data_IF_883106789375
#
_entry.id   IF_883106789375
#
_cell.length_a   1.000
_cell.length_b   1.000
_cell.length_c   1.000
_cell.angle_alpha   90.00
_cell.angle_beta   90.00
_cell.angle_gamma   90.00
#
_symmetry.space_group_name_H-M   'P 1'
#
loop_
_entity.id
_entity.type
_entity.pdbx_description
1 polymer ?
#
# COMPACT_ATOMS: atom_id res chain seq x y z
N UNK A 1 6.69 11.90 -2.87
CA UNK A 1 7.29 10.34 -3.27
C UNK A 1 5.98 9.88 -3.53
N UNK A 2 5.84 8.54 -3.94
CA UNK A 2 4.71 7.75 -4.17
C UNK A 2 4.99 6.10 -3.08
N UNK A 3 3.87 6.01 -2.53
CA UNK A 3 3.71 5.26 -1.38
C UNK A 3 2.44 4.30 -2.68
N UNK A 4 3.34 3.21 -2.55
CA UNK A 4 2.28 1.92 -2.95
C UNK A 4 1.87 1.02 -1.97
N UNK A 5 0.37 0.97 -1.96
CA UNK A 5 -0.34 0.38 -0.10
C UNK A 5 -1.01 -0.54 -0.99
N UNK A 6 -0.94 -1.66 -0.40
CA UNK A 6 -1.71 -3.05 -0.42
C UNK A 6 -2.70 -3.23 0.30
N UNK A 7 -4.16 -3.97 1.05
CA UNK A 7 -4.22 -4.03 2.39
C UNK A 7 -4.49 -5.18 3.21
N UNK A 8 -4.86 -5.81 1.81
CA UNK A 8 -4.75 -7.28 2.04
C UNK A 8 -3.36 -7.86 2.72
N UNK A 9 -2.91 -8.61 4.02
CA UNK A 9 -0.96 -8.27 4.17
C UNK A 9 -0.93 -6.99 4.68
N UNK A 10 -1.16 -6.15 4.86
CA UNK A 10 -0.59 -5.04 5.26
C UNK A 10 -1.63 -4.10 6.07
N UNK A 11 -2.69 -3.97 5.43
CA UNK A 11 -3.61 -3.26 6.20
C UNK A 11 -4.66 -4.19 7.14
N UNK A 12 -4.87 -5.01 6.84
CA UNK A 12 -5.72 -6.55 7.43
C UNK A 12 -5.13 -7.45 7.26
N UNK A 13 -5.15 -8.45 7.77
CA UNK A 13 -4.70 -9.93 7.60
C UNK A 13 -5.01 -10.89 6.56
N UNK A 14 -4.37 -11.14 5.90
CA UNK A 14 -4.51 -12.05 4.66
C UNK A 14 -4.69 -13.48 5.26
N UNK A 15 -4.91 -14.28 5.89
CA UNK A 15 -5.12 -15.25 6.90
C UNK A 15 -6.33 -16.06 5.89
N UNK A 16 -6.78 -17.02 5.59
CA UNK A 16 -7.76 -17.51 4.54
C UNK A 16 -8.37 -18.15 6.02
N UNK A 17 -7.89 -18.89 7.48
CA UNK A 17 -8.97 -19.14 8.02
C UNK A 17 -9.88 -18.31 8.81
N UNK A 18 -9.18 -17.05 8.80
CA UNK A 18 -9.78 -15.87 9.86
C UNK A 18 -10.48 -15.19 8.78
N UNK A 19 -12.02 -14.50 9.53
CA UNK A 19 -12.41 -13.64 8.71
C UNK A 19 -11.93 -12.26 9.35
N UNK A 20 -11.73 -11.19 8.44
CA UNK A 20 -11.79 -9.88 8.54
C UNK A 20 -12.89 -8.85 9.05
N UNK A 21 -12.97 -7.85 9.84
CA UNK A 21 -13.74 -7.66 10.57
C UNK A 21 -14.35 -6.69 9.39
N UNK A 22 -15.39 -6.00 9.39
CA UNK A 22 -15.96 -5.44 8.17
C UNK A 22 -16.78 -4.03 9.12
N UNK A 23 -16.84 -2.97 8.07
CA UNK A 23 -17.22 -1.73 8.46
C UNK A 23 -18.57 -1.80 8.27
N UNK A 24 -19.61 -0.60 8.31
CA UNK A 24 -21.00 0.10 8.13
C UNK A 24 -20.66 0.37 6.38
N UNK A 25 -19.61 1.00 5.55
CA UNK A 25 -19.52 1.30 4.48
C UNK A 25 -18.93 0.12 3.42
N UNK A 26 -19.25 -1.18 3.97
CA UNK A 26 -19.13 -2.32 3.29
C UNK A 26 -17.92 -2.78 2.82
N UNK A 27 -16.43 -2.33 3.57
CA UNK A 27 -15.42 -2.43 3.42
C UNK A 27 -14.70 -2.86 4.74
N UNK A 28 -13.31 -3.32 4.88
CA UNK A 28 -12.64 -4.00 5.84
C UNK A 28 -12.33 -2.85 7.27
N UNK A 29 -12.47 -3.19 8.64
CA UNK A 29 -11.81 -2.47 9.42
C UNK A 29 -10.26 -2.40 9.47
N UNK A 30 -9.36 -1.80 9.54
CA UNK A 30 -8.02 -1.99 9.28
C UNK A 30 -7.74 -1.93 10.71
N UNK A 31 -6.54 -2.95 10.48
CA UNK A 31 -5.49 -2.91 12.01
C UNK A 31 -4.93 -1.78 12.44
N UNK A 32 -5.62 -1.14 13.45
CA UNK A 32 -5.06 -0.05 14.32
C UNK A 32 -3.50 0.91 13.92
N UNK A 33 -2.62 -0.57 14.49
CA UNK A 33 -1.07 -0.65 14.33
C UNK A 33 -0.69 -0.41 12.93
N UNK A 34 -1.66 -0.67 11.83
CA UNK A 34 -0.50 -0.54 10.38
C UNK A 34 -1.40 0.85 10.24
N UNK A 35 -2.76 1.52 10.61
CA UNK A 35 -3.14 2.42 10.72
C UNK A 35 -2.02 3.60 11.23
N UNK A 36 -1.80 3.22 12.46
CA UNK A 36 -0.59 4.00 13.41
C UNK A 36 0.68 4.67 12.91
N UNK A 37 1.27 2.72 12.22
CA UNK A 37 2.42 3.29 11.21
C UNK A 37 2.68 3.69 10.29
N UNK A 38 1.77 3.92 9.51
CA UNK A 38 1.27 4.76 8.22
C UNK A 38 1.40 6.05 8.76
N UNK A 39 0.49 6.71 9.75
CA UNK A 39 0.38 7.74 9.62
C UNK A 39 1.48 8.41 10.97
N UNK A 40 2.42 7.33 11.63
CA UNK A 40 3.50 8.15 11.87
C UNK A 40 4.82 8.90 11.50
N UNK A 41 4.55 9.10 10.14
CA UNK A 41 4.86 9.89 8.87
C UNK A 41 4.62 10.78 9.02
N UNK A 42 5.67 12.16 8.13
CA UNK A 42 5.03 13.16 7.52
C UNK A 42 4.68 12.47 5.78
N UNK A 43 3.34 13.36 5.93
CA UNK A 43 2.37 12.42 4.40
C UNK A 43 2.29 13.60 3.74
N UNK A 44 2.52 14.91 3.81
CA UNK A 44 2.21 16.46 3.03
C UNK A 44 3.22 16.30 2.05
N UNK A 45 3.83 15.82 1.68
CA UNK A 45 4.58 15.21 0.32
C UNK A 45 4.65 14.42 -0.04
N UNK A 46 4.03 12.88 0.74
CA UNK A 46 3.85 11.78 -0.03
C UNK A 46 2.15 11.65 -0.59
N UNK A 47 2.24 11.05 -1.94
CA UNK A 47 0.87 10.46 -2.49
C UNK A 47 0.88 9.05 -2.36
N UNK A 48 -0.49 8.73 -1.76
CA UNK A 48 -0.59 7.11 -1.77
C UNK A 48 -1.19 6.95 -2.78
N UNK A 49 -0.69 5.45 -3.07
CA UNK A 49 -1.28 5.05 -4.37
C UNK A 49 -1.47 3.51 -4.03
N UNK A 50 -2.90 3.24 -4.04
CA UNK A 50 -3.40 1.93 -3.94
C UNK A 50 -2.99 1.02 -5.14
N UNK A 51 -2.07 -0.10 -4.29
CA UNK A 51 -2.38 -1.17 -5.45
C UNK A 51 -2.36 -2.31 -5.01
N UNK A 52 -3.13 -2.37 -4.82
CA UNK A 52 -4.57 -3.57 -3.82
C UNK A 52 -5.63 -4.15 -4.97
N UNK A 53 -5.81 -5.33 -4.93
CA UNK A 53 -6.80 -5.90 -5.53
C UNK A 53 -8.17 -4.90 -6.00
N UNK A 54 -7.97 -4.26 -4.30
CA UNK A 54 -9.45 -4.01 -4.13
C UNK A 54 -9.92 -2.97 -4.84
N UNK A 55 -9.11 -2.17 -5.78
CA UNK A 55 -9.25 -0.90 -6.00
C UNK A 55 -10.35 -0.39 -6.73
N UNK A 56 -10.80 -2.04 -7.63
CA UNK A 56 -11.80 -1.33 -8.69
C UNK A 56 -13.19 -1.71 -8.03
N UNK A 57 -13.21 -1.71 -6.58
CA UNK A 57 -14.77 -1.56 -6.13
C UNK A 57 -15.04 -0.82 -5.72
N UNK A 58 -14.23 0.58 -5.60
CA UNK A 58 -14.78 1.74 -5.10
C UNK A 58 -14.04 3.03 -5.83
N UNK A 59 -15.14 4.26 -6.40
CA UNK A 59 -13.98 4.82 -6.83
C UNK A 59 -13.46 5.68 -5.84
N UNK A 60 -12.25 6.82 -6.50
CA UNK A 60 -10.97 7.87 -6.04
C UNK A 60 -12.10 8.14 -4.86
N UNK A 61 -13.35 8.68 -4.76
CA UNK A 61 -14.05 9.57 -3.85
C UNK A 61 -14.63 8.78 -2.32
N UNK A 62 -14.63 7.16 -2.85
CA UNK A 62 -15.31 6.25 -2.06
C UNK A 62 -14.18 5.68 -1.18
N UNK A 63 -13.02 5.22 -1.65
CA UNK A 63 -11.71 5.55 -0.90
C UNK A 63 -11.03 6.47 -0.20
N UNK A 64 -11.36 7.54 -0.75
CA UNK A 64 -10.80 8.64 0.29
C UNK A 64 -11.67 8.61 1.62
N UNK A 65 -13.06 8.31 1.58
CA UNK A 65 -14.26 8.17 2.46
C UNK A 65 -13.84 7.34 3.68
N UNK A 66 -13.31 5.79 2.91
CA UNK A 66 -13.06 4.64 3.93
C UNK A 66 -11.69 5.19 4.40
N UNK A 67 -10.54 5.64 3.87
CA UNK A 67 -9.76 6.02 4.67
C UNK A 67 -9.80 6.87 6.05
N UNK A 68 -10.73 8.40 5.49
CA UNK A 68 -10.70 9.04 6.32
C UNK A 68 -11.91 8.27 7.78
N UNK A 69 -12.69 7.48 7.16
CA UNK A 69 -13.15 6.38 8.37
C UNK A 69 -12.59 5.92 9.50
N UNK A 70 -11.15 5.50 8.91
CA UNK A 70 -10.08 4.35 9.02
C UNK A 70 -8.98 5.22 9.67
N UNK A 71 -8.99 6.33 10.05
CA UNK A 71 -7.94 7.44 10.16
C UNK A 71 -6.47 7.66 9.83
N UNK A 72 -6.74 7.51 8.53
CA UNK A 72 -5.69 7.72 7.20
C UNK A 72 -5.21 9.06 6.88
N UNK A 73 -4.49 9.78 7.17
CA UNK A 73 -4.55 11.38 7.00
C UNK A 73 -3.63 11.95 5.91
N UNK A 74 -3.95 10.79 4.39
CA UNK A 74 -3.01 11.49 3.56
C UNK A 74 -3.81 12.00 2.50
N UNK A 75 -3.71 13.49 2.38
CA UNK A 75 -4.09 14.14 1.48
C UNK A 75 -4.05 13.54 0.16
N UNK A 76 -3.10 13.12 -0.71
CA UNK A 76 -2.91 13.06 -2.06
C UNK A 76 -3.16 11.36 -1.79
N UNK A 77 -4.43 10.95 -2.43
CA UNK A 77 -4.48 9.93 -2.43
C UNK A 77 -4.83 9.39 -4.20
N UNK A 78 -4.15 8.03 -4.73
CA UNK A 78 -4.55 7.76 -6.44
C UNK A 78 -4.42 6.60 -6.20
N UNK A 79 -5.09 6.00 -7.51
CA UNK A 79 -5.28 4.31 -7.37
C UNK A 79 -4.25 4.10 -8.90
N UNK A 80 -3.88 2.88 -8.54
CA UNK A 80 -2.76 2.11 -10.18
C UNK A 80 -4.43 2.01 -11.31
N UNK A 81 -4.74 2.89 -11.68
CA UNK A 81 -5.34 3.02 -12.91
C UNK A 81 -4.95 1.82 -14.51
N UNK A 82 -4.36 0.66 -13.75
CA UNK A 82 -4.16 -0.53 -14.96
C UNK A 82 -5.01 -1.76 -14.68
N UNK A 83 -5.82 -2.06 -15.38
CA UNK A 83 -6.71 -2.93 -16.16
C UNK A 83 -6.04 -4.33 -15.20
N UNK A 84 -6.72 -4.87 -14.24
CA UNK A 84 -6.43 -6.47 -13.60
C UNK A 84 -6.21 -7.08 -14.66
N UNK A 85 -4.94 -7.74 -14.99
CA UNK A 85 -4.52 -9.01 -15.99
C UNK A 85 -4.00 -9.67 -15.15
N UNK A 86 -4.78 -10.90 -15.20
CA UNK A 86 -4.25 -11.79 -13.87
C UNK A 86 -3.18 -12.49 -14.16
N UNK A 87 -2.43 -12.20 -16.00
CA UNK A 87 -0.95 -12.59 -15.99
C UNK A 87 0.37 -11.73 -15.56
N UNK A 88 -0.18 -10.35 -15.31
CA UNK A 88 1.03 -9.53 -14.21
C UNK A 88 0.92 -10.24 -12.64
N UNK A 89 2.11 -10.21 -12.16
CA UNK A 89 2.41 -10.15 -11.09
C UNK A 89 1.95 -8.47 -10.39
N UNK A 90 2.14 -8.44 -8.98
CA UNK A 90 2.24 -7.46 -8.08
C UNK A 90 3.31 -6.54 -8.64
N UNK A 91 4.66 -7.07 -8.84
CA UNK A 91 5.77 -6.88 -9.60
C UNK A 91 5.76 -5.56 -10.41
N UNK A 92 5.10 -6.79 -11.66
CA UNK A 92 5.01 -6.22 -12.71
C UNK A 92 4.34 -4.82 -13.20
N UNK A 93 3.10 -4.68 -12.45
CA UNK A 93 2.28 -3.79 -12.06
C UNK A 93 2.60 -2.80 -11.44
N UNK A 94 3.55 -2.63 -10.95
CA UNK A 94 4.08 -1.38 -9.95
C UNK A 94 5.30 -0.95 -10.89
N UNK A 95 5.91 -2.08 -11.43
CA UNK A 95 7.08 -1.49 -12.61
C UNK A 95 6.96 -0.99 -13.64
N UNK A 96 5.79 -1.56 -14.32
CA UNK A 96 5.06 -0.49 -15.59
C UNK A 96 4.32 0.60 -14.88
N UNK A 97 3.77 0.41 -13.82
CA UNK A 97 3.55 1.79 -13.34
C UNK A 97 4.50 3.29 -13.15
N UNK A 98 5.47 2.89 -12.47
CA UNK A 98 6.51 3.38 -12.02
C UNK A 98 7.23 3.95 -13.31
N UNK A 99 7.30 3.05 -14.54
CA UNK A 99 8.36 3.24 -15.78
C UNK A 99 7.18 4.34 -16.86
N UNK A 100 5.91 4.16 -16.82
CA UNK A 100 4.70 4.54 -17.39
C UNK A 100 4.79 6.24 -16.83
N UNK A 101 4.80 6.46 -15.45
CA UNK A 101 5.11 7.87 -14.89
C UNK A 101 6.43 8.45 -14.61
N UNK A 102 7.28 7.98 -14.98
CA UNK A 102 8.60 8.23 -14.59
C UNK A 102 9.15 8.73 -13.74
N UNK A 103 9.06 7.57 -12.63
CA UNK A 103 8.79 8.08 -11.25
C UNK A 103 10.29 7.29 -10.58
N UNK A 104 10.95 8.42 -10.76
CA UNK A 104 12.63 8.10 -10.01
C UNK A 104 12.15 7.00 -8.26
N UNK A 105 12.80 5.61 -8.76
CA UNK A 105 12.88 4.74 -7.78
C UNK A 105 13.30 5.53 -5.89
N UNK A 106 14.10 6.66 -6.14
CA UNK A 106 14.18 7.39 -4.81
C UNK A 106 12.81 7.77 -3.96
N UNK A 107 12.22 8.42 -5.14
CA UNK A 107 10.93 8.68 -4.61
C UNK A 107 9.68 7.60 -4.74
N UNK A 108 9.82 6.17 -4.37
CA UNK A 108 8.76 5.25 -4.12
C UNK A 108 9.49 4.73 -2.79
N UNK A 109 8.41 4.33 -1.87
CA UNK A 109 7.78 3.69 -1.12
C UNK A 109 6.87 2.12 -1.35
N UNK A 110 7.13 1.09 -1.08
CA UNK A 110 6.15 0.19 -1.63
C UNK A 110 6.07 -0.87 -0.07
N UNK A 111 4.67 -0.69 0.14
CA UNK A 111 4.12 -1.95 1.09
C UNK A 111 3.02 -2.84 1.11
N UNK A 112 3.40 -4.21 0.94
CA UNK A 112 3.17 -4.83 0.10
C UNK A 112 3.26 -6.31 1.02
N UNK A 113 2.30 -7.55 1.20
CA UNK A 113 2.99 -8.83 1.01
C UNK A 113 2.99 -9.98 -0.16
N UNK A 114 3.02 -9.37 -1.22
CA UNK A 114 3.06 -10.25 -2.26
C UNK A 114 4.83 -10.94 -2.56
N UNK A 115 4.83 -12.03 -2.63
CA UNK A 115 6.60 -12.14 -2.59
C UNK A 115 6.81 -12.33 -3.73
N UNK A 116 6.58 -12.00 -4.88
CA UNK A 116 7.17 -11.62 -6.27
C UNK A 116 7.75 -10.05 -6.07
N UNK A 117 7.40 -9.41 -4.94
CA UNK A 117 8.41 -8.20 -4.85
C UNK A 117 9.49 -8.38 -4.29
N UNK A 118 10.42 -9.68 -4.41
CA UNK A 118 11.59 -9.98 -4.01
C UNK A 118 12.05 -9.87 -4.90
N UNK A 119 11.80 -9.97 -6.45
CA UNK A 119 12.47 -9.81 -7.47
C UNK A 119 12.74 -8.58 -7.89
N UNK A 120 12.12 -7.59 -7.27
CA UNK A 120 11.96 -6.39 -7.65
C UNK A 120 13.58 -5.80 -8.23
N UNK A 121 13.92 -5.21 -9.18
CA UNK A 121 15.30 -4.16 -9.24
C UNK A 121 15.90 -3.62 -7.52
N UNK A 122 17.46 -3.43 -7.59
CA UNK A 122 17.64 -3.67 -5.88
C UNK A 122 17.58 -2.24 -5.45
N UNK A 123 17.15 -1.19 -6.75
CA UNK A 123 16.96 0.63 -6.30
C UNK A 123 15.66 0.37 -5.40
N UNK A 124 14.52 -0.39 -6.17
CA UNK A 124 13.46 -0.09 -5.80
C UNK A 124 13.13 -1.44 -4.42
N UNK A 125 14.16 -2.14 -4.52
CA UNK A 125 13.60 -3.56 -3.42
C UNK A 125 14.14 -2.75 -2.21
N UNK A 126 15.49 -1.85 -1.55
CA UNK A 126 15.64 -1.42 -0.61
C UNK A 126 14.32 -0.38 0.30
N UNK A 127 13.49 -0.14 -0.94
CA UNK A 127 12.17 0.70 -0.45
C UNK A 127 11.02 0.01 -0.41
N UNK A 128 11.19 -1.59 -0.39
CA UNK A 128 10.15 -2.70 -0.34
C UNK A 128 9.89 -2.69 1.58
N UNK A 129 8.98 -2.67 2.11
CA UNK A 129 8.53 -2.97 3.24
C UNK A 129 7.36 -4.33 2.89
N UNK A 130 8.16 -5.55 2.76
CA UNK A 130 7.42 -6.40 2.38
C UNK A 130 6.99 -6.95 4.27
N UNK A 131 5.13 -7.06 4.07
CA UNK A 131 4.77 -7.49 5.68
C UNK A 131 4.81 -8.89 5.57
N UNK A 132 4.30 -9.65 6.62
CA UNK A 132 3.70 -10.87 7.19
C UNK A 132 2.64 -10.72 6.74
N UNK A 133 2.01 -11.86 6.08
CA UNK A 133 0.41 -11.70 5.24
C UNK A 133 -0.48 -11.86 6.95
N UNK A 134 0.09 -12.56 7.52
CA UNK A 134 -0.86 -13.28 8.97
C UNK A 134 -1.06 -11.75 9.88
N UNK A 135 -0.06 -11.15 10.35
CA UNK A 135 -0.33 -9.79 10.93
C UNK A 135 -0.40 -8.44 10.00
N UNK A 136 0.57 -8.47 9.14
CA UNK A 136 0.09 -6.97 8.44
C UNK A 136 1.47 -6.36 8.72
N UNK A 137 0.78 -4.48 8.58
CA UNK A 137 2.37 -3.63 8.74
C UNK A 137 2.09 -3.73 10.55
N UNK A 138 3.33 -3.71 10.99
CA UNK A 138 2.82 -3.89 12.68
C UNK A 138 3.73 -2.52 13.40
N UNK A 139 4.52 -1.97 12.94
CA UNK A 139 5.23 -0.60 13.08
C UNK A 139 5.61 0.00 12.48
N UNK A 140 6.37 1.35 12.11
CA UNK A 140 6.60 2.42 10.79
C UNK A 140 8.43 2.18 11.11
N UNK A 141 9.22 1.12 11.93
CA UNK A 141 10.81 1.17 11.76
C UNK A 141 11.47 1.27 10.20
N UNK A 142 10.69 0.27 9.47
CA UNK A 142 11.40 0.36 8.11
C UNK A 142 10.59 1.62 7.19
N UNK A 143 9.57 2.15 7.67
CA UNK A 143 9.20 3.24 6.83
C UNK A 143 10.01 4.08 7.49
N UNK A 144 10.46 4.49 8.21
CA UNK A 144 10.82 5.23 8.80
C UNK A 144 12.17 5.48 8.60
N UNK A 145 12.71 4.62 8.53
CA UNK A 145 14.38 4.01 7.56
C UNK A 145 14.54 4.64 6.19
N UNK A 146 13.53 3.84 5.41
CA UNK A 146 13.35 4.30 3.96
C UNK A 146 13.18 5.89 3.87
N UNK A 147 12.21 6.78 4.80
CA UNK A 147 12.40 7.84 4.33
C UNK A 147 13.17 9.06 4.76
N UNK A 148 14.19 7.92 5.89
CA UNK A 148 15.43 9.00 5.72
C UNK A 148 16.47 8.80 4.99
N UNK A 149 16.50 8.04 4.31
CA UNK A 149 17.68 7.39 3.23
C UNK A 149 17.74 8.17 1.92
N UNK A 150 17.34 9.60 2.23
CA UNK A 150 17.30 10.58 0.74
C UNK A 150 18.32 10.10 -0.31
#
# INVERSE_FOLDING_TARGET
>A
MKLFLDIDGVMVHANPHRQVEMEDDGFYKFNHKAVDAINSVDHTNIELVLSTSHRFRFNLRQWKHIFNKRGIRFDKVSIINQDLNHKYSRKTEIEKWIADHHINSNDVIIIDDDKSLNALPENLKKRLILTNPYTGLMDSKELKRILSEK
#
